data_IF_574879465342
#
_entry.id   IF_574879465342
#
_cell.length_a   1.000
_cell.length_b   1.000
_cell.length_c   1.000
_cell.angle_alpha   90.00
_cell.angle_beta   90.00
_cell.angle_gamma   90.00
#
_symmetry.space_group_name_H-M   'P 1'
#
loop_
_entity.id
_entity.type
_entity.pdbx_description
1 polymer ?
#
# COMPACT_ATOMS: atom_id res chain seq x y z
N UNK A 1 -22.40 -8.20 20.06
CA UNK A 1 -22.12 -7.14 18.72
C UNK A 1 -22.31 -8.29 17.45
N UNK A 2 -23.37 -7.60 16.67
CA UNK A 2 -23.49 -7.78 15.06
C UNK A 2 -22.09 -7.31 14.56
N UNK A 3 -21.53 -8.11 13.85
CA UNK A 3 -20.23 -7.68 12.71
C UNK A 3 -20.25 -6.53 12.56
N UNK A 4 -21.34 -6.02 11.73
CA UNK A 4 -21.94 -4.57 11.48
C UNK A 4 -21.40 -3.74 12.59
N UNK A 5 -21.27 -3.72 14.27
CA UNK A 5 -20.77 -2.22 14.69
C UNK A 5 -19.21 -3.23 15.48
N UNK A 6 -18.75 -4.07 14.66
CA UNK A 6 -17.15 -3.58 15.19
C UNK A 6 -16.53 -2.64 13.94
N UNK A 7 -15.98 -1.61 14.88
CA UNK A 7 -14.85 -0.89 14.07
C UNK A 7 -13.42 -1.12 14.28
N UNK A 8 -12.61 -1.05 13.26
CA UNK A 8 -11.28 -1.23 12.78
C UNK A 8 -10.70 -0.79 14.43
N UNK A 9 -11.21 -0.04 14.98
CA UNK A 9 -9.99 0.53 16.33
C UNK A 9 -10.19 -0.87 17.30
N UNK A 10 -11.46 -1.11 17.27
CA UNK A 10 -11.49 -2.09 17.88
C UNK A 10 -11.03 -3.62 17.89
N UNK A 11 -11.09 -4.00 16.39
CA UNK A 11 -10.20 -5.67 16.01
C UNK A 11 -8.60 -5.03 16.38
N UNK A 12 -8.18 -3.70 15.87
CA UNK A 12 -7.00 -3.66 16.52
C UNK A 12 -6.43 -3.53 17.93
N UNK A 13 -7.56 -2.59 18.95
CA UNK A 13 -7.72 -3.35 19.75
C UNK A 13 -7.19 -4.74 20.61
N UNK A 14 -7.88 -5.12 20.15
CA UNK A 14 -8.29 -7.02 20.43
C UNK A 14 -6.78 -6.94 19.49
N UNK A 15 -6.10 -7.09 18.68
CA UNK A 15 -4.83 -7.90 18.21
C UNK A 15 -3.68 -7.39 19.37
N UNK A 16 -3.57 -5.99 19.65
CA UNK A 16 -2.95 -5.39 20.33
C UNK A 16 -3.02 -6.45 21.39
N UNK A 17 -4.11 -6.06 22.21
CA UNK A 17 -4.34 -6.81 23.99
C UNK A 17 -4.00 -8.26 24.00
N UNK A 18 -4.41 -8.98 22.86
CA UNK A 18 -4.42 -10.41 22.71
C UNK A 18 -3.01 -11.26 21.74
N UNK A 19 -1.97 -10.03 21.64
CA UNK A 19 -0.69 -10.67 20.79
C UNK A 19 -0.82 -11.75 19.74
N UNK A 20 -1.63 -10.75 18.66
CA UNK A 20 -1.60 -11.46 17.78
C UNK A 20 -0.27 -10.25 16.74
N UNK A 21 -0.94 -8.67 17.10
CA UNK A 21 0.22 -7.64 15.72
C UNK A 21 0.05 -6.43 16.69
N UNK A 22 1.67 -6.22 16.64
CA UNK A 22 2.20 -4.94 17.21
C UNK A 22 2.78 -3.85 15.99
N UNK A 23 2.43 -2.87 16.57
CA UNK A 23 3.47 -1.75 15.67
C UNK A 23 4.75 -2.22 15.78
N UNK A 24 5.76 -2.20 14.52
CA UNK A 24 7.28 -2.51 14.45
C UNK A 24 7.52 -1.35 15.35
N UNK A 25 8.82 -1.80 15.92
CA UNK A 25 9.31 -0.82 16.54
C UNK A 25 8.73 0.14 17.79
N UNK A 26 7.80 -0.14 18.16
CA UNK A 26 6.38 0.44 19.04
C UNK A 26 7.51 1.51 20.42
N UNK A 27 8.38 1.16 20.92
CA UNK A 27 9.18 1.43 22.01
C UNK A 27 9.79 2.61 21.88
N UNK A 28 10.15 2.84 20.04
CA UNK A 28 10.67 4.09 19.65
C UNK A 28 10.05 4.61 18.55
N UNK A 29 8.91 4.71 18.85
CA UNK A 29 7.84 5.78 18.28
C UNK A 29 7.15 5.25 17.10
N UNK A 30 7.28 3.69 16.87
CA UNK A 30 7.09 3.15 15.64
C UNK A 30 7.62 3.08 14.42
N UNK A 31 7.32 1.88 13.29
CA UNK A 31 8.32 2.29 11.88
C UNK A 31 6.96 1.78 10.76
N UNK A 32 6.53 2.88 9.96
CA UNK A 32 5.61 3.44 9.22
C UNK A 32 5.09 1.91 8.27
N UNK A 33 3.88 1.52 8.43
CA UNK A 33 4.62 -0.07 7.17
C UNK A 33 4.84 -0.93 7.73
N UNK A 34 5.44 -1.07 9.32
CA UNK A 34 6.15 -2.52 9.77
C UNK A 34 5.23 -2.90 10.72
N UNK A 35 5.04 -4.69 11.16
CA UNK A 35 4.83 -4.44 12.08
C UNK A 35 5.28 -5.91 12.27
N UNK A 36 5.12 -6.49 13.72
CA UNK A 36 5.76 -7.48 14.57
C UNK A 36 4.60 -8.49 14.68
N UNK A 37 4.71 -9.88 14.53
CA UNK A 37 3.69 -10.99 14.89
C UNK A 37 3.95 -11.27 16.35
N UNK A 38 2.59 -10.91 17.45
CA UNK A 38 2.88 -11.52 18.80
C UNK A 38 2.69 -13.17 18.47
N UNK A 39 2.92 -14.00 19.59
CA UNK A 39 2.39 -15.41 20.21
C UNK A 39 1.35 -15.78 19.45
N UNK A 40 0.02 -15.45 19.28
CA UNK A 40 -1.10 -15.69 18.60
C UNK A 40 -0.96 -15.17 16.87
N UNK A 41 0.07 -14.25 16.80
CA UNK A 41 -0.37 -13.68 15.40
C UNK A 41 0.80 -15.02 14.49
N UNK A 42 1.84 -15.13 15.45
CA UNK A 42 2.75 -16.07 14.34
C UNK A 42 2.04 -17.62 14.63
N UNK A 43 1.47 -18.00 15.34
CA UNK A 43 0.60 -19.55 14.88
C UNK A 43 -0.73 -19.13 13.58
N UNK A 44 -1.21 -18.11 13.80
CA UNK A 44 -2.33 -17.58 13.11
C UNK A 44 -1.87 -17.94 11.53
N UNK A 45 -0.56 -16.68 11.49
CA UNK A 45 -0.02 -16.84 9.83
C UNK A 45 0.73 -18.06 9.53
N UNK A 46 1.06 -18.52 10.37
CA UNK A 46 1.69 -19.96 9.76
C UNK A 46 0.36 -20.89 9.24
N UNK A 47 -0.63 -21.02 10.34
CA UNK A 47 -1.71 -22.16 10.40
C UNK A 47 -1.89 -21.21 8.34
N UNK A 48 -2.06 -20.10 8.30
CA UNK A 48 -2.59 -19.52 6.94
C UNK A 48 -1.59 -20.17 5.65
N UNK A 49 -0.50 -19.72 6.02
CA UNK A 49 0.79 -20.54 4.99
C UNK A 49 0.37 -21.68 4.83
N UNK A 50 0.39 -23.01 6.13
CA UNK A 50 0.16 -23.80 5.64
C UNK A 50 -1.17 -24.84 4.97
N UNK A 51 -1.97 -23.90 5.00
CA UNK A 51 -3.50 -24.16 4.56
C UNK A 51 -3.30 -23.87 2.87
N UNK A 52 -2.64 -22.43 2.99
CA UNK A 52 -2.30 -22.02 1.59
C UNK A 52 -1.40 -22.90 0.47
N UNK A 53 -0.26 -23.36 1.17
CA UNK A 53 0.87 -24.47 0.85
C UNK A 53 0.03 -25.69 0.34
N UNK A 54 -0.39 -26.44 1.37
CA UNK A 54 -1.35 -27.56 1.06
C UNK A 54 -2.61 -27.66 -0.13
N UNK A 55 -2.75 -26.39 0.00
CA UNK A 55 -4.28 -26.40 -1.12
C UNK A 55 -3.71 -26.01 -2.34
N UNK A 56 -2.88 -25.22 -2.51
CA UNK A 56 -1.95 -24.68 -4.10
C UNK A 56 -0.72 -25.47 -5.06
N UNK A 57 -0.24 -25.88 -3.51
CA UNK A 57 1.39 -26.55 -4.37
C UNK A 57 0.83 -27.83 -4.19
N UNK A 58 0.42 -28.30 -2.95
CA UNK A 58 0.71 -29.80 -2.55
C UNK A 58 -0.42 -30.62 -3.27
N UNK A 59 -1.78 -29.76 -3.35
CA UNK A 59 -2.54 -30.49 -3.65
C UNK A 59 -2.91 -30.56 -5.61
N UNK A 60 -1.96 -29.72 -5.83
CA UNK A 60 -1.57 -29.79 -7.44
C UNK A 60 -0.40 -30.16 -8.00
N UNK A 61 -0.38 -31.26 -8.95
CA UNK A 61 0.40 -32.05 -9.31
C UNK A 61 1.53 -31.59 -10.24
N UNK A 62 1.24 -30.10 -10.97
CA UNK A 62 1.92 -29.10 -11.60
C UNK A 62 2.63 -27.78 -10.94
N UNK A 63 2.48 -28.07 -9.83
CA UNK A 63 3.17 -27.02 -8.71
C UNK A 63 4.17 -27.54 -7.88
N UNK A 64 5.24 -27.15 -7.84
CA UNK A 64 6.74 -26.91 -7.05
C UNK A 64 7.00 -25.95 -6.32
N UNK A 65 7.92 -26.22 -5.52
CA UNK A 65 7.83 -25.50 -4.15
C UNK A 65 9.21 -24.92 -4.60
N UNK A 66 9.53 -23.71 -4.13
CA UNK A 66 10.69 -23.14 -4.43
C UNK A 66 11.06 -21.80 -3.24
N UNK A 67 12.31 -21.85 -2.80
CA UNK A 67 12.71 -20.53 -1.72
C UNK A 67 13.84 -19.93 -2.33
N UNK A 68 14.05 -18.24 -2.92
CA UNK A 68 14.68 -17.66 -3.35
C UNK A 68 15.09 -16.93 -2.89
N UNK A 69 16.39 -15.92 -2.95
CA UNK A 69 16.58 -14.87 -1.96
C UNK A 69 15.87 -13.92 -2.75
N UNK A 70 15.91 -12.86 -1.10
CA UNK A 70 14.90 -11.70 -1.15
C UNK A 70 16.08 -10.24 -1.84
N UNK A 71 17.05 -10.43 -1.68
CA UNK A 71 18.38 -9.56 -2.29
C UNK A 71 18.36 -10.00 -3.70
N UNK A 72 18.42 -9.25 -5.13
CA UNK A 72 18.67 -10.15 -5.71
C UNK A 72 19.65 -8.91 -6.82
N UNK A 73 20.70 -9.85 -8.11
CA UNK A 73 20.88 -8.92 -8.80
C UNK A 73 20.27 -7.71 -9.46
N UNK A 74 20.28 -6.63 -9.84
CA UNK A 74 19.76 -5.35 -10.41
C UNK A 74 19.14 -6.07 -11.91
N UNK A 75 19.83 -6.76 -12.51
CA UNK A 75 19.44 -7.06 -13.85
C UNK A 75 18.01 -8.07 -14.04
N UNK A 76 17.80 -8.81 -12.45
CA UNK A 76 16.40 -9.37 -12.48
C UNK A 76 15.71 -8.18 -13.02
N UNK A 77 15.70 -7.32 -12.02
CA UNK A 77 14.67 -6.57 -12.30
C UNK A 77 14.82 -5.41 -13.37
N UNK A 78 15.62 -5.09 -13.99
CA UNK A 78 15.62 -4.77 -15.08
C UNK A 78 15.31 -5.44 -16.17
N UNK A 79 15.56 -6.90 -16.39
CA UNK A 79 14.79 -7.88 -17.29
C UNK A 79 12.86 -7.84 -17.37
N UNK A 80 13.02 -7.94 -15.89
CA UNK A 80 11.57 -7.84 -15.84
C UNK A 80 10.58 -6.32 -16.04
N UNK A 81 11.24 -5.75 -15.96
CA UNK A 81 10.91 -3.95 -15.97
C UNK A 81 10.20 -3.55 -14.77
N UNK A 82 10.65 -3.71 -13.71
CA UNK A 82 9.97 -3.45 -12.50
C UNK A 82 10.87 -2.22 -11.98
N UNK A 83 12.42 -1.87 -12.65
CA UNK A 83 13.05 -0.44 -12.82
C UNK A 83 12.50 0.21 -13.26
N UNK A 84 11.57 0.38 -14.44
CA UNK A 84 11.33 1.54 -15.50
C UNK A 84 9.38 1.51 -15.16
N UNK A 85 8.70 0.83 -14.75
CA UNK A 85 7.21 0.26 -14.76
C UNK A 85 7.09 0.17 -13.28
N UNK A 86 7.68 0.22 -12.17
CA UNK A 86 7.15 -0.27 -10.88
C UNK A 86 7.27 1.29 -10.05
N UNK A 87 6.46 1.88 -10.26
CA UNK A 87 6.23 3.52 -9.76
C UNK A 87 5.06 3.84 -9.30
N UNK A 88 4.65 4.50 -8.48
CA UNK A 88 3.55 5.38 -8.32
C UNK A 88 3.67 6.50 -8.75
N UNK A 89 2.72 7.60 -9.00
CA UNK A 89 2.61 9.21 -9.39
C UNK A 89 2.42 9.44 -8.29
N UNK A 90 4.00 10.31 -8.22
CA UNK A 90 3.84 11.21 -6.29
C UNK A 90 3.49 13.02 -6.80
N UNK A 91 2.93 13.21 -6.26
CA UNK A 91 3.11 14.80 -5.80
C UNK A 91 3.34 15.73 -4.64
N UNK A 92 4.02 16.51 -4.29
CA UNK A 92 4.46 16.90 -2.99
C UNK A 92 3.06 18.33 -3.19
N UNK A 93 2.39 19.18 -1.56
CA UNK A 93 2.16 19.95 -1.30
C UNK A 93 3.16 21.05 -1.22
N UNK A 94 3.17 22.24 -1.72
CA UNK A 94 4.20 23.43 -1.79
C UNK A 94 4.10 24.05 -0.72
N UNK A 95 2.75 24.16 0.07
CA UNK A 95 2.56 24.64 0.95
C UNK A 95 2.35 23.67 2.57
N UNK A 96 1.98 23.10 2.65
CA UNK A 96 2.49 22.27 3.95
C UNK A 96 3.31 20.88 3.52
N UNK A 97 4.15 20.69 2.49
CA UNK A 97 5.17 19.62 1.78
C UNK A 97 4.56 18.47 2.54
N UNK A 98 3.24 17.94 2.54
CA UNK A 98 2.83 16.42 2.62
C UNK A 98 2.80 15.87 1.34
N UNK A 99 2.73 15.13 1.12
CA UNK A 99 2.91 14.20 0.10
C UNK A 99 1.82 13.30 -0.66
N UNK A 100 1.09 13.05 -1.76
CA UNK A 100 0.58 12.93 -1.98
C UNK A 100 0.39 11.89 -3.69
N UNK A 101 -0.31 10.33 -3.48
CA UNK A 101 -0.38 10.06 -4.65
C UNK A 101 -1.56 10.42 -5.48
N UNK A 102 -1.16 10.91 -6.76
CA UNK A 102 -2.09 11.96 -7.06
C UNK A 102 -3.26 10.80 -7.53
N UNK A 103 -2.91 9.22 -8.72
CA UNK A 103 -4.12 8.78 -8.95
C UNK A 103 -4.92 8.74 -7.27
N UNK A 104 -4.15 8.53 -5.98
CA UNK A 104 -5.19 8.24 -4.98
C UNK A 104 -5.98 9.23 -4.27
N UNK A 105 -5.55 10.63 -4.97
CA UNK A 105 -6.35 11.77 -4.55
C UNK A 105 -7.44 11.10 -5.36
N UNK A 106 -7.09 11.43 -6.82
CA UNK A 106 -8.26 11.80 -7.45
C UNK A 106 -9.98 10.43 -7.33
N UNK A 107 -9.18 9.27 -6.90
CA UNK A 107 -10.28 8.25 -6.46
C UNK A 107 -10.90 8.16 -5.06
N UNK A 108 -10.39 9.48 -4.47
CA UNK A 108 -10.66 9.51 -2.96
C UNK A 108 -11.56 10.93 -3.37
N UNK A 109 -11.41 11.62 -3.83
CA UNK A 109 -12.06 12.67 -4.63
C UNK A 109 -13.26 12.17 -4.97
N UNK A 110 -13.46 11.57 -6.13
CA UNK A 110 -14.44 10.97 -7.32
C UNK A 110 -15.37 10.06 -6.32
N UNK A 111 -15.08 9.12 -4.95
CA UNK A 111 -15.66 8.99 -3.74
C UNK A 111 -16.33 9.70 -3.59
N UNK A 112 -16.04 10.56 -2.68
CA UNK A 112 -16.87 11.85 -1.97
C UNK A 112 -17.96 12.61 -2.90
N UNK A 113 -17.37 12.59 -4.26
CA UNK A 113 -18.33 12.96 -5.14
C UNK A 113 -19.55 12.58 -5.54
N UNK A 114 -19.31 10.59 -5.62
CA UNK A 114 -20.12 9.91 -6.28
C UNK A 114 -20.02 9.50 -7.49
N UNK A 115 -18.69 10.06 -8.30
CA UNK A 115 -18.02 9.70 -9.52
C UNK A 115 -18.00 8.65 -9.95
N UNK A 116 -17.72 7.75 -10.74
CA UNK A 116 -17.16 6.41 -10.84
C UNK A 116 -15.74 6.68 -12.11
N UNK A 117 -14.94 7.16 -11.03
CA UNK A 117 -13.83 7.20 -11.96
C UNK A 117 -12.75 6.32 -11.42
N UNK A 118 -11.93 5.64 -12.55
CA UNK A 118 -10.66 4.97 -11.84
C UNK A 118 -9.22 5.73 -12.77
N UNK A 119 -8.31 5.73 -12.05
CA UNK A 119 -7.26 6.79 -12.72
C UNK A 119 -6.32 5.31 -12.78
N UNK A 120 -6.76 4.37 -12.78
CA UNK A 120 -5.57 3.18 -12.77
C UNK A 120 -5.17 3.21 -14.40
N UNK A 121 -3.75 3.31 -14.71
CA UNK A 121 -3.25 3.45 -15.91
C UNK A 121 -2.97 4.77 -16.97
N UNK A 122 -3.89 6.14 -15.99
CA UNK A 122 -3.40 7.15 -16.64
C UNK A 122 -2.21 7.78 -16.59
N UNK A 123 -1.60 8.74 -17.56
CA UNK A 123 -0.55 9.63 -17.72
C UNK A 123 -0.39 10.14 -16.86
N UNK A 124 0.73 11.01 -16.41
CA UNK A 124 0.95 12.03 -15.53
C UNK A 124 0.39 13.09 -16.07
N UNK A 125 -0.11 13.48 -17.51
CA UNK A 125 -0.66 14.52 -17.91
C UNK A 125 -2.17 14.32 -17.27
N UNK A 126 -2.35 13.21 -18.04
CA UNK A 126 -3.95 12.97 -17.85
C UNK A 126 -4.12 13.09 -16.33
N UNK A 127 -3.63 12.67 -15.01
CA UNK A 127 -4.04 12.40 -13.98
C UNK A 127 -3.73 14.20 -13.21
N UNK A 128 -2.93 15.42 -13.76
CA UNK A 128 -2.52 16.38 -13.31
C UNK A 128 -3.57 17.48 -14.14
N UNK A 129 -4.36 17.05 -15.53
CA UNK A 129 -5.28 17.61 -15.81
C UNK A 129 -6.83 17.81 -14.92
N UNK A 130 -6.76 16.29 -14.77
CA UNK A 130 -8.09 15.82 -13.67
C UNK A 130 -7.98 16.68 -12.57
N UNK A 131 -7.05 17.13 -12.29
CA UNK A 131 -6.80 17.65 -11.00
C UNK A 131 -7.00 18.89 -10.71
N UNK A 132 -6.56 19.87 -11.55
CA UNK A 132 -7.01 21.43 -12.54
C UNK A 132 -8.61 21.20 -12.42
N UNK A 133 -8.48 20.43 -13.89
CA UNK A 133 -10.11 21.20 -13.59
C UNK A 133 -11.02 20.54 -12.48
N UNK A 134 -11.19 19.43 -12.14
CA UNK A 134 -11.87 19.25 -10.75
C UNK A 134 -11.30 19.82 -9.41
N UNK A 135 -10.32 21.32 -9.53
CA UNK A 135 -10.01 22.02 -8.72
C UNK A 135 -9.57 21.71 -7.16
N UNK A 136 -8.92 19.94 -7.40
CA UNK A 136 -9.09 19.16 -6.43
C UNK A 136 -7.63 19.58 -5.16
N UNK A 137 -8.43 19.84 -4.00
CA UNK A 137 -7.20 20.59 -2.82
C UNK A 137 -7.08 19.85 -2.43
N UNK A 138 -5.37 20.17 -1.77
CA UNK A 138 -4.90 19.04 -0.35
C UNK A 138 -5.58 19.09 0.54
N UNK A 139 -5.49 17.41 0.78
CA UNK A 139 -6.71 17.11 2.18
C UNK A 139 -6.44 17.70 3.24
N UNK A 140 -4.93 17.99 3.88
CA UNK A 140 -4.46 18.10 4.95
C UNK A 140 -4.32 20.08 5.18
N UNK A 141 -4.48 20.89 4.27
CA UNK A 141 -4.26 21.93 4.18
C UNK A 141 -5.06 23.13 3.05
N UNK A 142 -5.84 22.57 2.66
CA UNK A 142 -6.81 23.24 1.74
C UNK A 142 -6.10 23.95 0.42
N UNK A 143 -4.64 23.61 0.07
CA UNK A 143 -4.07 24.56 -0.51
C UNK A 143 -4.06 23.86 -2.32
N UNK A 144 -4.15 24.23 -3.27
CA UNK A 144 -4.31 24.02 -4.71
C UNK A 144 -2.64 23.84 -5.39
N UNK A 145 -1.85 24.12 -4.49
CA UNK A 145 -0.30 24.35 -4.76
C UNK A 145 0.36 22.97 -4.77
N UNK A 146 0.36 22.65 -5.86
CA UNK A 146 0.75 20.66 -6.32
C UNK A 146 2.07 21.55 -7.11
N UNK A 147 3.06 20.61 -6.72
CA UNK A 147 4.50 20.08 -7.68
C UNK A 147 4.03 19.33 -8.75
N UNK A 148 4.46 19.32 -9.74
CA UNK A 148 4.49 18.31 -11.03
C UNK A 148 4.38 17.25 -10.66
N UNK A 149 3.47 16.16 -11.32
CA UNK A 149 3.33 14.63 -11.47
C UNK A 149 4.49 14.31 -11.02
N UNK A 150 5.35 13.18 -10.16
CA UNK A 150 6.89 12.64 -10.62
C UNK A 150 6.51 11.20 -10.64
N UNK A 151 7.14 9.96 -11.75
CA UNK A 151 6.84 8.75 -10.94
C UNK A 151 8.08 8.08 -9.94
N UNK A 152 7.64 7.91 -8.93
CA UNK A 152 8.26 7.59 -7.65
C UNK A 152 8.42 5.73 -7.96
N UNK A 153 9.77 5.44 -7.77
CA UNK A 153 10.04 4.01 -8.05
C UNK A 153 9.81 3.32 -6.63
N UNK A 154 9.03 2.24 -6.35
CA UNK A 154 8.87 1.82 -4.97
C UNK A 154 9.54 0.38 -4.35
N UNK A 155 10.71 0.71 -5.33
CA UNK A 155 11.47 -1.16 -4.88
C UNK A 155 12.65 -0.09 -4.10
N UNK A 156 12.90 -0.87 -3.16
CA UNK A 156 14.43 -0.24 -2.18
C UNK A 156 15.66 -0.77 -2.56
N UNK A 157 16.38 0.61 -2.83
CA UNK A 157 17.53 0.14 -3.14
C UNK A 157 18.32 -0.03 -2.03
N UNK A 158 19.38 -0.97 -1.93
CA UNK A 158 20.32 -1.56 -1.01
C UNK A 158 21.70 -1.59 -1.62
#
# INVERSE_FOLDING_TARGET
MLNTEKTMDKIVALCKTRGFVYPGSEIYGGLANSWDYGPLGVEYKNNIKRAWWKKFVQECKYNVGLDSPILMNPQVWVASGHVGGFSDPLMDCKECKTRHRADKLIEDFAAANGMDVNPGGWSNDELAKFIDEHEIVCPDCGAKNFTDIRKFNLMFKT
#
